data_IF_706401628199
#
_entry.id   IF_706401628199
#
_cell.length_a   1.000
_cell.length_b   1.000
_cell.length_c   1.000
_cell.angle_alpha   90.00
_cell.angle_beta   90.00
_cell.angle_gamma   90.00
#
_symmetry.space_group_name_H-M   'P 1'
#
loop_
_entity.id
_entity.type
_entity.pdbx_description
1 polymer ?
#
# COMPACT_ATOMS: atom_id res chain seq x y z
N UNK A 1 0.38 23.89 -10.66
CA UNK A 1 -1.44 24.12 -9.69
C UNK A 1 -2.33 23.57 -11.25
N UNK A 2 -1.99 23.71 -12.39
CA UNK A 2 -2.60 22.92 -13.15
C UNK A 2 -2.43 21.04 -13.29
N UNK A 3 -0.83 20.77 -13.60
CA UNK A 3 -1.08 19.65 -13.09
C UNK A 3 -1.32 18.67 -12.23
N UNK A 4 -1.52 19.31 -10.39
CA UNK A 4 -1.84 18.68 -9.44
C UNK A 4 -3.49 18.69 -9.60
N UNK A 5 -4.07 19.42 -10.46
CA UNK A 5 -5.96 19.28 -10.66
C UNK A 5 -5.99 18.74 -11.61
N UNK A 6 -4.87 18.31 -12.55
CA UNK A 6 -5.35 16.85 -13.19
C UNK A 6 -5.59 15.98 -13.07
N UNK A 7 -4.79 15.47 -11.81
CA UNK A 7 -4.29 14.05 -11.83
C UNK A 7 -4.95 13.78 -10.45
N UNK A 8 -5.40 14.79 -9.28
CA UNK A 8 -5.85 14.63 -8.02
C UNK A 8 -7.49 14.70 -8.24
N UNK A 9 -7.89 15.08 -9.16
CA UNK A 9 -9.02 15.27 -9.55
C UNK A 9 -10.37 13.93 -9.82
N UNK A 10 -9.61 13.29 -11.16
CA UNK A 10 -9.81 11.97 -11.53
C UNK A 10 -9.38 11.01 -10.32
N UNK A 11 -8.51 10.89 -9.19
CA UNK A 11 -8.29 9.80 -8.28
C UNK A 11 -9.12 10.30 -7.77
N UNK A 12 -9.76 11.43 -7.42
CA UNK A 12 -11.01 11.36 -5.86
C UNK A 12 -12.11 10.86 -6.49
N UNK A 13 -12.15 10.97 -7.89
CA UNK A 13 -13.57 10.74 -8.56
C UNK A 13 -14.00 9.31 -8.70
N UNK A 14 -12.55 8.21 -9.24
CA UNK A 14 -12.62 7.02 -9.00
C UNK A 14 -12.45 6.47 -7.97
N UNK A 15 -12.45 6.78 -6.87
CA UNK A 15 -12.06 6.88 -5.47
C UNK A 15 -13.50 6.76 -4.79
N UNK A 16 -14.32 7.42 -4.85
CA UNK A 16 -15.54 7.96 -4.49
C UNK A 16 -16.50 6.65 -5.31
N UNK A 17 -16.04 6.80 -6.77
CA UNK A 17 -17.00 5.86 -7.58
C UNK A 17 -17.00 3.94 -7.25
N UNK A 18 -15.59 3.71 -6.88
CA UNK A 18 -15.37 2.77 -6.09
C UNK A 18 -15.50 2.41 -5.11
N UNK A 19 -15.95 3.36 -3.74
CA UNK A 19 -16.69 3.18 -2.26
C UNK A 19 -17.93 3.33 -2.86
N UNK A 20 -18.60 3.98 -3.46
CA UNK A 20 -20.00 3.79 -3.66
C UNK A 20 -20.67 2.50 -4.21
N UNK A 21 -20.27 1.99 -5.46
CA UNK A 21 -20.17 1.31 -6.05
C UNK A 21 -20.42 -0.57 -5.37
N UNK A 22 -19.23 -0.19 -4.21
CA UNK A 22 -19.12 -1.35 -3.18
C UNK A 22 -19.69 -1.19 -2.05
N UNK A 23 -20.52 -0.05 -2.06
CA UNK A 23 -21.41 -0.56 -0.54
C UNK A 23 -22.85 -0.29 -1.21
N UNK A 24 -23.11 -0.23 -2.62
CA UNK A 24 -23.98 -0.68 -3.28
C UNK A 24 -24.19 -2.25 -3.42
N UNK A 25 -23.11 -2.81 -3.88
CA UNK A 25 -23.34 -4.19 -4.13
C UNK A 25 -23.14 -5.03 -2.75
N UNK A 26 -22.45 -4.34 -1.49
CA UNK A 26 -22.46 -4.87 -0.23
C UNK A 26 -23.47 -4.89 0.79
N UNK A 27 -24.13 -3.78 0.71
CA UNK A 27 -25.46 -3.11 1.57
C UNK A 27 -26.71 -3.58 0.58
N UNK A 28 -26.74 -3.19 -0.32
CA UNK A 28 -28.33 -3.32 -0.74
C UNK A 28 -28.28 -4.28 -1.81
N UNK A 29 -28.94 -5.33 -1.55
CA UNK A 29 -29.73 -6.49 -1.61
C UNK A 29 -30.29 -6.43 -2.69
N UNK A 30 -31.04 -5.36 -3.48
CA UNK A 30 -31.97 -4.93 -4.69
C UNK A 30 -30.89 -5.08 -5.76
N UNK A 31 -30.05 -4.06 -5.41
CA UNK A 31 -29.02 -3.69 -6.55
C UNK A 31 -28.15 -5.02 -6.62
N UNK A 32 -27.90 -5.70 -5.94
CA UNK A 32 -26.64 -7.17 -6.25
C UNK A 32 -27.19 -8.22 -6.84
N UNK A 33 -28.55 -8.59 -6.38
CA UNK A 33 -29.43 -9.47 -7.32
C UNK A 33 -30.52 -9.65 -8.10
N UNK A 34 -31.01 -8.71 -9.01
CA UNK A 34 -31.01 -7.80 -10.14
C UNK A 34 -30.60 -7.55 -11.32
N UNK A 35 -30.82 -8.11 -12.13
CA UNK A 35 -30.66 -7.41 -13.73
C UNK A 35 -31.49 -5.96 -13.79
N UNK A 36 -30.91 -5.05 -14.16
CA UNK A 36 -29.20 -5.00 -15.07
C UNK A 36 -28.25 -3.87 -13.62
N UNK A 37 -29.04 -3.52 -12.92
CA UNK A 37 -28.37 -2.87 -11.94
C UNK A 37 -27.10 -3.98 -11.13
N UNK A 38 -26.72 -4.76 -11.10
CA UNK A 38 -25.78 -5.90 -10.70
C UNK A 38 -24.37 -5.59 -11.45
N UNK A 39 -24.52 -5.69 -12.61
CA UNK A 39 -24.13 -5.99 -14.07
C UNK A 39 -23.46 -4.34 -14.19
N UNK A 40 -24.31 -3.42 -13.71
CA UNK A 40 -23.40 -1.81 -13.96
C UNK A 40 -23.28 -1.57 -12.99
N UNK A 41 -23.05 -1.61 -11.82
CA UNK A 41 -22.64 -1.26 -10.49
C UNK A 41 -20.88 -2.14 -10.63
N UNK A 42 -21.19 -3.62 -11.18
CA UNK A 42 -19.82 -4.26 -11.41
C UNK A 42 -18.90 -3.42 -12.46
N UNK A 43 -19.57 -3.23 -13.70
CA UNK A 43 -18.24 -2.16 -14.70
C UNK A 43 -18.21 -1.32 -13.85
N UNK A 44 -18.76 -0.44 -13.33
CA UNK A 44 -18.55 0.69 -12.86
C UNK A 44 -17.47 0.31 -11.60
N UNK A 45 -17.25 -0.36 -10.76
CA UNK A 45 -16.53 -0.79 -9.58
C UNK A 45 -15.04 -0.84 -10.20
N UNK A 46 -15.31 -1.82 -11.52
CA UNK A 46 -14.02 -2.71 -12.41
C UNK A 46 -13.39 -1.39 -13.29
N UNK A 47 -13.90 -0.83 -13.43
CA UNK A 47 -13.39 0.64 -14.00
C UNK A 47 -12.74 1.70 -13.41
N UNK A 48 -13.09 1.71 -12.08
CA UNK A 48 -12.74 2.68 -11.09
C UNK A 48 -11.49 1.98 -10.47
N UNK A 49 -11.63 1.11 -10.03
CA UNK A 49 -10.45 0.11 -9.69
C UNK A 49 -9.02 -0.03 -10.63
N UNK A 50 -10.06 -0.36 -11.78
CA UNK A 50 -8.34 -0.17 -13.21
C UNK A 50 -7.57 0.91 -13.34
N UNK A 51 -8.65 2.29 -13.21
CA UNK A 51 -7.76 3.66 -13.41
C UNK A 51 -7.12 3.66 -11.91
N UNK A 52 -7.18 3.54 -10.72
CA UNK A 52 -6.66 3.97 -9.29
C UNK A 52 -5.42 2.44 -9.56
N UNK A 53 -5.54 1.65 -10.25
CA UNK A 53 -3.75 0.52 -10.26
C UNK A 53 -3.17 1.10 -11.11
N UNK A 54 -3.78 1.49 -12.42
CA UNK A 54 -3.05 1.82 -13.75
C UNK A 54 -2.51 3.15 -12.95
N UNK A 55 -2.95 4.40 -12.49
CA UNK A 55 -1.93 5.66 -12.07
C UNK A 55 -0.87 4.76 -11.22
N UNK A 56 -1.48 4.37 -10.06
CA UNK A 56 -0.16 3.73 -9.11
C UNK A 56 0.85 2.99 -10.26
N UNK A 57 0.38 2.16 -10.96
CA UNK A 57 1.73 0.97 -11.82
C UNK A 57 2.43 2.38 -12.37
N UNK A 58 2.26 3.45 -12.73
CA UNK A 58 2.63 4.64 -13.42
C UNK A 58 3.96 4.94 -12.64
N UNK A 59 3.87 4.71 -11.41
CA UNK A 59 4.83 5.41 -10.49
C UNK A 59 6.36 4.09 -10.62
N UNK A 60 5.48 2.94 -11.26
CA UNK A 60 6.97 1.67 -10.92
C UNK A 60 7.34 1.69 -12.72
N UNK A 61 8.72 0.95 -12.34
CA UNK A 61 9.61 0.72 -13.82
C UNK A 61 8.54 -0.12 -14.11
N UNK A 62 8.00 -0.09 -15.84
CA UNK A 62 7.54 -1.35 -16.04
C UNK A 62 8.16 -2.98 -16.01
N UNK A 63 9.49 -3.08 -16.63
CA UNK A 63 9.85 -4.38 -15.58
C UNK A 63 9.34 -4.70 -14.59
N UNK A 64 9.32 -4.08 -13.16
CA UNK A 64 8.64 -4.25 -11.97
C UNK A 64 7.21 -4.75 -12.09
N UNK A 65 6.58 -3.52 -12.54
CA UNK A 65 5.06 -3.68 -13.14
C UNK A 65 4.68 -5.41 -14.12
N UNK A 66 5.28 -5.73 -14.98
CA UNK A 66 5.03 -6.40 -15.79
C UNK A 66 4.92 -7.85 -14.84
N UNK A 67 6.13 -8.12 -13.99
CA UNK A 67 6.47 -8.93 -13.07
C UNK A 67 5.73 -8.84 -12.03
N UNK A 68 5.44 -8.42 -11.35
CA UNK A 68 4.20 -8.41 -10.53
C UNK A 68 3.06 -8.50 -11.14
N UNK A 69 2.34 -8.59 -12.49
CA UNK A 69 1.46 -8.49 -12.55
C UNK A 69 1.24 -10.64 -13.64
N UNK A 70 2.89 -10.36 -13.78
CA UNK A 70 2.33 -12.15 -14.31
C UNK A 70 2.69 -12.98 -13.08
N UNK A 71 3.18 -12.72 -11.81
CA UNK A 71 3.13 -13.39 -10.94
C UNK A 71 1.84 -13.30 -10.15
N UNK A 72 0.88 -12.20 -10.13
CA UNK A 72 -0.02 -12.20 -9.50
C UNK A 72 -1.25 -13.13 -10.78
N UNK A 73 -1.22 -13.37 -11.80
CA UNK A 73 -1.98 -13.90 -12.87
C UNK A 73 -1.54 -15.58 -12.59
N UNK A 74 -0.03 -16.08 -11.76
CA UNK A 74 -0.38 -16.80 -11.81
C UNK A 74 -0.82 -17.37 -10.80
N UNK A 75 -0.85 -16.69 -9.56
CA UNK A 75 -1.04 -17.08 -8.21
C UNK A 75 -2.39 -17.31 -8.03
N UNK A 76 -3.17 -16.20 -9.20
CA UNK A 76 -4.26 -15.83 -8.91
C UNK A 76 -5.14 -16.97 -9.99
N UNK A 77 -4.39 -17.93 -11.10
CA UNK A 77 -4.98 -19.02 -11.79
C UNK A 77 -4.91 -20.09 -10.68
N UNK A 78 -3.50 -20.42 -9.87
CA UNK A 78 -3.06 -21.66 -9.63
C UNK A 78 -4.42 -21.87 -8.30
N UNK A 79 -4.51 -21.04 -7.29
CA UNK A 79 -5.55 -20.90 -6.55
C UNK A 79 -7.03 -21.02 -6.95
N UNK A 80 -7.50 -20.78 -8.48
CA UNK A 80 -8.62 -20.75 -8.98
C UNK A 80 -8.55 -22.14 -9.20
N UNK A 81 -7.86 -22.83 -9.81
CA UNK A 81 -7.34 -24.43 -10.18
C UNK A 81 -7.73 -25.15 -8.96
N UNK A 82 -7.31 -24.69 -8.05
CA UNK A 82 -6.68 -25.34 -6.83
C UNK A 82 -8.50 -25.26 -6.29
N UNK A 83 -9.06 -24.37 -6.41
CA UNK A 83 -10.07 -24.42 -5.66
C UNK A 83 -11.49 -24.92 -6.09
N UNK A 84 -11.34 -24.86 -7.40
CA UNK A 84 -12.43 -25.80 -8.30
C UNK A 84 -12.08 -27.40 -8.12
N UNK A 85 -10.86 -28.09 -8.06
CA UNK A 85 -10.57 -28.84 -7.73
C UNK A 85 -11.14 -29.81 -6.41
N UNK A 86 -10.80 -28.83 -5.22
CA UNK A 86 -10.46 -29.36 -3.72
C UNK A 86 -12.19 -29.76 -3.40
N UNK A 87 -12.44 -30.62 -2.66
CA UNK A 87 -13.48 -30.62 -1.75
C UNK A 87 -13.90 -30.05 -0.52
N UNK A 88 -12.21 -29.29 -0.30
CA UNK A 88 -12.70 -28.85 0.98
C UNK A 88 -13.82 -26.98 1.14
N UNK A 89 -14.73 -26.67 1.21
CA UNK A 89 -15.38 -25.30 1.70
C UNK A 89 -14.43 -24.87 2.65
N UNK A 90 -13.22 -23.58 1.94
CA UNK A 90 -12.54 -22.88 2.63
C UNK A 90 -13.34 -21.52 2.93
N UNK A 91 -14.49 -21.74 2.52
CA UNK A 91 -15.89 -20.83 2.48
C UNK A 91 -16.28 -20.35 3.96
N UNK A 92 -16.24 -21.56 5.23
CA UNK A 92 -16.42 -22.23 6.26
C UNK A 92 -15.27 -21.96 7.20
N UNK A 93 -14.02 -21.78 6.67
CA UNK A 93 -12.64 -20.63 7.27
C UNK A 93 -13.19 -19.14 7.31
N UNK A 94 -13.68 -19.13 6.84
CA UNK A 94 -13.45 -17.01 6.51
C UNK A 94 -13.05 -16.57 7.70
N UNK A 95 -13.40 -17.19 8.81
CA UNK A 95 -13.49 -16.28 9.91
C UNK A 95 -11.89 -16.89 10.48
N UNK A 96 -11.59 -17.98 10.16
CA UNK A 96 -10.22 -18.23 10.82
C UNK A 96 -9.43 -17.18 9.59
N UNK A 97 -9.34 -17.45 8.35
CA UNK A 97 -9.27 -16.72 7.45
C UNK A 97 -8.74 -15.04 7.55
N UNK A 98 -9.51 -14.50 8.09
CA UNK A 98 -9.60 -13.28 8.62
C UNK A 98 -8.87 -12.61 9.84
N UNK A 99 -9.04 -13.68 11.04
CA UNK A 99 -7.90 -13.53 12.15
C UNK A 99 -6.43 -13.46 11.81
N UNK A 100 -5.78 -15.07 11.03
CA UNK A 100 -4.34 -14.74 10.22
C UNK A 100 -4.78 -13.63 9.61
N UNK A 101 -5.32 -12.98 8.84
CA UNK A 101 -4.88 -11.88 7.99
C UNK A 101 -4.97 -10.36 8.99
N UNK A 102 -5.64 -10.36 10.26
CA UNK A 102 -5.30 -9.30 11.11
C UNK A 102 -3.89 -9.42 12.14
N UNK A 103 -3.64 -10.90 12.19
CA UNK A 103 -2.43 -11.02 12.78
C UNK A 103 -1.02 -11.20 11.81
N UNK A 104 -1.25 -11.03 10.77
CA UNK A 104 -0.17 -11.16 9.96
C UNK A 104 0.42 -9.51 9.20
N UNK A 105 -1.06 -8.98 9.59
CA UNK A 105 -1.05 -7.24 9.37
C UNK A 105 -0.37 -6.80 10.35
N UNK A 106 -0.91 -7.03 11.40
CA UNK A 106 -0.03 -6.52 13.07
C UNK A 106 1.15 -6.88 13.25
N UNK A 107 1.74 -7.80 12.59
CA UNK A 107 2.87 -8.64 12.94
C UNK A 107 3.85 -7.85 11.51
N UNK A 108 3.41 -7.41 10.61
CA UNK A 108 4.06 -6.32 9.34
C UNK A 108 4.25 -4.87 10.10
N UNK A 109 2.99 -4.60 10.71
CA UNK A 109 3.18 -3.32 11.50
C UNK A 109 4.58 -3.16 12.30
N UNK A 110 4.46 -4.32 13.50
CA UNK A 110 5.26 -4.39 14.11
C UNK A 110 6.53 -4.54 13.96
N UNK A 111 7.07 -5.61 13.01
CA UNK A 111 8.06 -5.41 12.06
C UNK A 111 8.75 -3.94 11.02
N UNK A 112 7.74 -3.19 10.92
CA UNK A 112 8.30 -1.92 10.38
C UNK A 112 8.77 -1.07 11.44
N UNK A 113 8.09 -1.16 12.35
CA UNK A 113 8.20 -0.23 13.28
C UNK A 113 9.27 -0.58 14.53
N UNK A 114 9.74 -2.01 14.38
CA UNK A 114 11.17 -2.63 15.41
C UNK A 114 12.47 -2.53 14.16
N UNK A 115 12.07 -2.49 13.37
CA UNK A 115 13.06 -2.44 11.84
C UNK A 115 14.05 -0.85 11.65
N UNK A 116 12.38 0.02 11.34
CA UNK A 116 12.60 1.40 10.64
C UNK A 116 13.04 2.24 11.90
N UNK A 117 12.23 2.09 12.67
CA UNK A 117 11.60 3.10 13.65
C UNK A 117 12.68 3.13 14.98
N UNK A 118 12.28 1.90 15.43
CA UNK A 118 13.05 2.10 16.66
C UNK A 118 14.80 1.93 16.28
N UNK A 119 15.07 1.63 15.55
CA UNK A 119 16.66 1.52 15.11
C UNK A 119 17.38 2.25 14.68
N UNK A 120 16.89 3.61 13.94
CA UNK A 120 17.23 5.17 13.83
C UNK A 120 16.77 6.12 14.24
N UNK A 121 16.42 6.05 15.35
CA UNK A 121 15.53 7.75 15.90
C UNK A 121 16.28 8.65 15.59
N UNK A 122 17.22 8.85 15.60
CA UNK A 122 18.33 10.14 15.10
C UNK A 122 18.02 11.02 14.12
N UNK A 123 16.90 10.35 13.21
CA UNK A 123 16.61 10.99 11.97
C UNK A 123 15.32 11.99 12.32
N UNK A 124 14.34 11.43 13.39
CA UNK A 124 13.35 11.99 13.97
C UNK A 124 13.81 13.70 14.57
N UNK A 125 15.11 13.12 15.70
CA UNK A 125 15.29 14.18 16.58
C UNK A 125 15.95 15.52 15.62
N UNK A 126 16.77 15.20 14.52
CA UNK A 126 17.56 15.87 14.04
C UNK A 126 16.45 16.38 12.84
N UNK A 127 15.39 15.88 12.48
CA UNK A 127 14.80 16.62 11.65
C UNK A 127 13.86 17.53 12.63
N UNK A 128 13.60 17.50 14.10
CA UNK A 128 12.81 18.06 14.77
C UNK A 128 14.24 19.27 15.43
N UNK A 129 15.37 19.71 15.08
CA UNK A 129 16.28 20.06 15.88
C UNK A 129 16.02 20.85 14.27
N UNK A 130 16.40 20.43 13.01
CA UNK A 130 16.10 21.46 12.09
C UNK A 130 14.86 22.46 12.11
N UNK A 131 13.81 21.65 12.17
CA UNK A 131 12.71 22.63 12.14
C UNK A 131 12.03 23.41 13.10
N UNK A 132 13.13 23.49 14.12
CA UNK A 132 13.23 24.36 15.17
C UNK A 132 11.72 24.75 16.44
N UNK A 133 12.20 25.57 16.88
CA UNK A 133 10.77 25.23 18.40
C UNK A 133 11.16 24.70 19.39
N UNK A 134 11.88 24.14 19.62
CA UNK A 134 12.11 23.13 20.76
C UNK A 134 13.11 23.11 21.29
N UNK A 135 13.40 22.38 22.65
CA UNK A 135 14.68 22.67 23.46
C UNK A 135 15.90 22.76 22.98
N UNK A 136 16.07 22.18 21.58
CA UNK A 136 17.41 22.00 20.90
C UNK A 136 17.21 22.38 19.51
N UNK A 137 17.60 23.54 18.98
CA UNK A 137 17.21 23.85 17.56
C UNK A 137 18.58 24.49 16.89
N UNK A 138 18.92 23.95 15.71
CA UNK A 138 20.45 24.23 15.09
C UNK A 138 20.09 25.46 14.23
N UNK A 139 21.03 26.41 14.56
CA UNK A 139 20.93 27.63 13.93
C UNK A 139 20.95 27.98 12.53
N UNK A 140 20.25 28.67 11.69
CA UNK A 140 20.13 28.55 10.34
C UNK A 140 21.63 28.61 9.73
N UNK A 141 22.71 29.45 10.42
CA UNK A 141 23.99 29.75 10.10
C UNK A 141 24.89 28.08 9.61
N UNK A 142 23.95 27.33 10.28
CA UNK A 142 24.62 25.63 10.79
C UNK A 142 23.91 24.59 9.70
N UNK A 143 23.51 25.23 8.46
CA UNK A 143 23.25 24.62 7.52
C UNK A 143 23.82 23.24 6.56
N UNK A 144 24.78 23.29 7.00
CA UNK A 144 26.08 22.45 6.52
C UNK A 144 25.90 20.86 7.15
N UNK A 145 25.66 21.42 8.75
CA UNK A 145 25.88 20.41 10.00
C UNK A 145 24.61 19.56 10.13
N UNK A 146 23.30 20.38 9.65
CA UNK A 146 22.00 19.80 9.49
C UNK A 146 22.13 18.96 8.48
N UNK A 147 22.79 19.74 7.45
CA UNK A 147 22.87 18.52 5.99
C UNK A 147 23.37 17.50 6.27
N UNK A 148 24.88 17.27 6.54
CA UNK A 148 25.41 16.72 7.37
C UNK A 148 24.89 14.93 8.22
N UNK A 149 24.37 15.82 8.87
CA UNK A 149 23.48 14.58 9.51
C UNK A 149 22.24 14.42 9.14
N UNK A 150 21.58 14.67 8.42
CA UNK A 150 20.30 13.87 8.00
C UNK A 150 20.76 13.41 6.36
N UNK A 151 21.86 13.44 6.24
CA UNK A 151 22.14 12.49 4.95
C UNK A 151 22.87 11.25 5.79
N UNK A 152 23.93 11.19 6.86
CA UNK A 152 24.20 10.24 7.47
C UNK A 152 23.10 9.43 7.51
N UNK A 153 22.39 9.91 8.66
CA UNK A 153 20.80 8.94 8.99
C UNK A 153 19.94 8.55 8.02
N UNK A 154 19.76 8.96 6.77
CA UNK A 154 19.40 8.50 5.39
C UNK A 154 20.20 7.01 4.90
N UNK A 155 21.35 7.24 5.02
CA UNK A 155 22.26 6.24 4.59
C UNK A 155 22.39 4.66 5.55
N UNK A 156 22.26 5.57 6.75
CA UNK A 156 22.11 4.06 7.47
C UNK A 156 20.85 3.81 7.62
N UNK A 157 19.95 3.94 7.47
CA UNK A 157 18.65 3.96 6.96
C UNK A 157 18.48 2.98 5.73
N UNK A 158 19.22 2.83 4.60
CA UNK A 158 19.32 2.61 3.45
C UNK A 158 20.48 0.78 3.68
N UNK A 159 21.35 1.03 4.60
CA UNK A 159 22.05 0.25 4.88
C UNK A 159 21.29 -0.94 5.83
N UNK A 160 20.34 -0.61 6.70
CA UNK A 160 19.44 -1.60 7.09
C UNK A 160 18.44 -2.09 6.49
N UNK A 161 18.07 -1.31 5.48
CA UNK A 161 16.88 -2.12 4.44
C UNK A 161 17.67 -2.97 3.79
N UNK A 162 18.88 -2.93 3.28
CA UNK A 162 19.78 -3.76 2.50
C UNK A 162 20.11 -5.03 3.48
N UNK A 163 20.50 -5.20 4.99
CA UNK A 163 20.61 -6.16 5.28
C UNK A 163 19.36 -6.83 5.90
N UNK A 164 18.72 -6.44 5.37
CA UNK A 164 17.01 -7.23 5.66
C UNK A 164 16.73 -7.88 4.40
N UNK A 165 16.49 -7.25 3.42
CA UNK A 165 16.43 -7.88 2.24
C UNK A 165 17.82 -8.74 1.89
N UNK A 166 19.13 -8.51 2.36
CA UNK A 166 20.16 -9.45 2.04
C UNK A 166 20.04 -10.65 2.84
N UNK A 167 19.28 -10.83 3.96
CA UNK A 167 18.78 -12.12 4.77
C UNK A 167 17.95 -12.76 3.69
N UNK A 168 16.67 -12.05 3.82
CA UNK A 168 15.86 -12.42 3.15
C UNK A 168 16.12 -13.35 1.54
N UNK A 169 17.32 -12.84 1.09
CA UNK A 169 17.65 -13.68 0.13
C UNK A 169 18.54 -14.16 -0.38
N UNK A 170 19.15 -14.79 1.44
CA UNK A 170 19.79 -16.32 1.29
C UNK A 170 18.66 -17.08 2.16
#
# INVERSE_FOLDING_TARGET
>A
MNLLLTELVPWFFFSATFLITYLMIGCCPGFRRRFPGNMICLILLTLAMSYMTATIAGFYSTKVVFLAALCCFLTCGAIVLFSMQTKYDFTACVGVMFVLGIVLMLFGFIAIIFTVILRNPYLAIDVQMVMGGKQYEISPEDYVFAATQLFVDIIYIFWYLLQIIGFMNK
#
